data_IF_500485942105
#
_entry.id   IF_500485942105
#
_cell.length_a   1.000
_cell.length_b   1.000
_cell.length_c   1.000
_cell.angle_alpha   90.00
_cell.angle_beta   90.00
_cell.angle_gamma   90.00
#
_symmetry.space_group_name_H-M   'P 1'
#
loop_
_entity.id
_entity.type
_entity.pdbx_description
1 polymer ?
#
# COMPACT_ATOMS: atom_id res chain seq x y z
N UNK A 1 -14.12 -2.82 3.47
CA UNK A 1 -14.49 -2.35 2.18
C UNK A 1 -14.33 -3.07 1.59
N UNK A 2 -14.85 -2.52 -0.01
CA UNK A 2 -15.02 -2.94 -1.39
C UNK A 2 -14.91 -2.41 -2.60
N UNK A 3 -13.99 -2.54 -3.34
CA UNK A 3 -14.08 -1.98 -4.74
C UNK A 3 -13.69 -3.20 -5.70
N UNK A 4 -14.37 -2.45 -6.98
CA UNK A 4 -14.76 -3.29 -8.35
C UNK A 4 -13.48 -2.56 -9.33
N UNK A 5 -13.06 -3.84 -10.04
CA UNK A 5 -12.19 -3.06 -11.20
C UNK A 5 -13.36 -2.33 -12.23
N UNK A 6 -12.79 -1.36 -13.04
CA UNK A 6 -13.20 -0.76 -14.03
C UNK A 6 -13.40 -2.70 -15.60
N UNK A 7 -14.57 -2.44 -15.98
CA UNK A 7 -15.24 -3.72 -16.85
C UNK A 7 -14.19 -3.54 -17.61
N UNK A 8 -12.66 -3.86 -17.91
CA UNK A 8 -11.67 -4.44 -18.93
C UNK A 8 -12.04 -5.54 -19.46
N UNK A 9 -11.14 -5.67 -21.03
CA UNK A 9 -11.59 -7.02 -22.03
C UNK A 9 -10.96 -8.30 -21.40
N UNK A 10 -10.25 -8.18 -19.62
CA UNK A 10 -9.87 -9.32 -19.16
C UNK A 10 -10.97 -9.76 -18.29
N UNK A 11 -11.74 -9.32 -17.82
CA UNK A 11 -12.93 -9.45 -16.78
C UNK A 11 -13.09 -8.37 -15.59
N UNK A 12 -13.72 -8.50 -14.72
CA UNK A 12 -14.05 -7.72 -13.55
C UNK A 12 -13.88 -8.19 -12.29
N UNK A 13 -12.94 -7.89 -12.11
CA UNK A 13 -11.96 -7.71 -10.41
C UNK A 13 -12.78 -7.56 -9.14
N UNK A 14 -12.95 -7.89 -8.36
CA UNK A 14 -13.41 -7.74 -6.96
C UNK A 14 -11.76 -7.33 -5.80
N UNK A 15 -12.05 -6.73 -5.36
CA UNK A 15 -10.75 -6.18 -3.96
C UNK A 15 -12.07 -6.08 -2.56
N UNK A 16 -11.08 -6.98 -1.50
CA UNK A 16 -12.13 -6.58 -0.55
C UNK A 16 -10.77 -6.48 0.22
N UNK A 17 -10.63 -5.58 1.26
CA UNK A 17 -9.77 -5.00 1.86
C UNK A 17 -10.79 -4.09 3.73
N UNK A 18 -10.46 -5.47 4.37
CA UNK A 18 -11.34 -5.02 5.70
C UNK A 18 -10.94 -5.09 7.15
N UNK A 19 -9.67 -6.63 7.11
CA UNK A 19 -8.47 -6.58 7.75
C UNK A 19 -7.33 -6.06 7.12
N UNK A 20 -5.97 -7.04 7.92
CA UNK A 20 -4.62 -6.65 7.72
C UNK A 20 -4.36 -7.37 6.17
N UNK A 21 -5.35 -7.59 5.51
CA UNK A 21 -5.72 -8.30 4.10
C UNK A 21 -5.92 -8.04 3.09
N UNK A 22 -5.83 -8.30 1.68
CA UNK A 22 -6.68 -7.56 0.86
C UNK A 22 -6.66 -8.99 0.04
N UNK A 23 -7.59 -9.31 -0.01
CA UNK A 23 -8.42 -10.24 -1.02
C UNK A 23 -8.78 -10.04 -2.43
N UNK A 24 -8.80 -10.58 -3.67
CA UNK A 24 -8.75 -9.81 -5.13
C UNK A 24 -9.32 -11.25 -5.60
N UNK A 25 -10.86 -11.13 -6.05
CA UNK A 25 -11.46 -11.69 -6.50
C UNK A 25 -11.73 -12.23 -8.37
N UNK A 26 -11.58 -12.87 -8.60
CA UNK A 26 -12.03 -12.95 -10.05
C UNK A 26 -13.73 -13.19 -10.14
N UNK A 27 -14.48 -12.48 -10.73
CA UNK A 27 -15.95 -12.76 -10.57
C UNK A 27 -16.27 -13.30 -11.73
N UNK A 28 -15.38 -13.55 -12.79
CA UNK A 28 -15.74 -14.53 -13.98
C UNK A 28 -16.13 -16.09 -13.74
N UNK A 29 -15.00 -16.47 -12.57
CA UNK A 29 -14.59 -17.72 -11.95
C UNK A 29 -15.55 -18.26 -10.35
N UNK A 30 -15.68 -16.33 -9.85
CA UNK A 30 -15.93 -16.41 -8.20
C UNK A 30 -15.02 -17.58 -7.02
N UNK A 31 -13.99 -17.31 -7.72
CA UNK A 31 -12.74 -17.41 -7.41
C UNK A 31 -12.00 -16.03 -6.19
N UNK A 32 -11.27 -16.38 -5.72
CA UNK A 32 -10.12 -15.64 -4.86
C UNK A 32 -8.90 -16.41 -5.32
N UNK A 33 -8.31 -14.99 -6.44
CA UNK A 33 -7.24 -15.13 -6.85
C UNK A 33 -5.67 -15.14 -6.37
N UNK A 34 -6.03 -14.02 -5.51
CA UNK A 34 -4.67 -13.66 -4.60
C UNK A 34 -5.32 -12.94 -3.04
N UNK A 35 -4.46 -13.41 -2.40
CA UNK A 35 -4.27 -12.64 -0.88
C UNK A 35 -3.35 -11.90 -0.82
N UNK A 36 -3.48 -10.57 -0.69
CA UNK A 36 -2.09 -9.71 -0.09
C UNK A 36 -2.03 -9.20 1.21
N UNK A 37 -1.03 -9.71 1.96
CA UNK A 37 -0.16 -9.60 2.90
C UNK A 37 1.02 -8.37 2.80
N UNK A 38 0.75 -7.45 3.94
CA UNK A 38 1.73 -6.82 4.12
C UNK A 38 1.60 -4.99 5.04
N UNK A 39 0.14 -5.25 5.18
CA UNK A 39 -0.46 -3.95 6.13
C UNK A 39 -0.46 -4.86 7.64
N UNK A 40 0.01 -3.76 8.39
CA UNK A 40 -0.21 -3.94 9.59
C UNK A 40 -1.53 -3.73 10.40
N UNK A 41 -2.14 -2.80 9.84
CA UNK A 41 -2.97 -2.82 9.99
C UNK A 41 -4.29 -2.45 9.13
N UNK A 42 -5.84 -2.17 9.74
CA UNK A 42 -6.76 -2.04 8.95
C UNK A 42 -6.81 -1.67 7.63
N UNK A 43 -6.95 -1.75 6.55
CA UNK A 43 -7.16 -1.12 5.24
C UNK A 43 -8.70 0.03 5.02
N UNK A 44 -8.33 0.97 5.15
CA UNK A 44 -9.41 1.76 5.02
C UNK A 44 -10.04 2.40 3.25
N UNK A 45 -8.72 2.30 2.62
CA UNK A 45 -8.92 2.87 1.16
C UNK A 45 -8.51 1.29 0.15
N UNK A 46 -9.02 1.69 -0.78
CA UNK A 46 -8.81 0.80 -1.81
C UNK A 46 -9.18 1.70 -3.32
N UNK A 47 -8.38 1.17 -3.88
CA UNK A 47 -8.42 1.57 -5.23
C UNK A 47 -7.75 0.93 -6.83
N UNK A 48 -8.41 0.65 -7.87
CA UNK A 48 -8.12 -0.06 -8.71
C UNK A 48 -7.73 1.22 -9.76
N UNK A 49 -6.44 0.77 -10.35
CA UNK A 49 -5.59 1.75 -11.62
C UNK A 49 -6.09 1.24 -12.54
N UNK A 50 -6.55 1.82 -13.67
CA UNK A 50 -6.69 0.93 -14.90
C UNK A 50 -5.23 0.93 -15.34
N UNK A 51 -5.01 -0.08 -16.93
CA UNK A 51 -3.82 -0.01 -17.29
C UNK A 51 -3.87 1.52 -18.03
N UNK A 52 -3.42 2.07 -17.72
CA UNK A 52 -3.14 3.42 -18.21
C UNK A 52 -2.15 3.02 -19.37
N UNK A 53 -2.71 3.17 -21.24
CA UNK A 53 -1.66 3.17 -21.72
C UNK A 53 -1.20 4.73 -22.17
N UNK A 54 -1.03 5.58 -21.57
CA UNK A 54 -0.81 6.88 -21.31
C UNK A 54 -0.56 7.56 -20.13
N UNK A 55 0.41 6.93 -19.75
CA UNK A 55 1.10 7.73 -18.60
C UNK A 55 2.79 7.46 -19.29
N UNK A 56 3.49 8.72 -19.91
CA UNK A 56 4.72 8.98 -20.30
C UNK A 56 5.72 8.10 -19.81
N UNK A 57 6.68 7.42 -20.59
CA UNK A 57 7.91 6.40 -19.62
C UNK A 57 8.57 6.90 -19.05
N UNK A 58 8.70 8.54 -18.65
CA UNK A 58 9.41 8.88 -17.63
C UNK A 58 9.52 9.19 -16.66
N UNK A 59 8.03 8.73 -15.78
CA UNK A 59 8.22 8.81 -14.23
C UNK A 59 7.37 7.76 -14.01
N UNK A 60 7.93 6.89 -13.71
CA UNK A 60 7.57 5.25 -12.71
C UNK A 60 8.51 4.10 -12.91
N UNK A 61 8.89 3.43 -12.32
CA UNK A 61 9.64 1.97 -12.81
C UNK A 61 8.81 1.27 -12.83
N UNK A 62 7.50 1.39 -13.03
CA UNK A 62 6.28 0.21 -12.86
C UNK A 62 6.43 -0.78 -14.16
N UNK A 63 6.64 -2.31 -13.98
CA UNK A 63 7.52 -2.97 -15.20
C UNK A 63 6.36 -2.76 -16.12
N UNK A 64 6.88 -2.47 -17.52
CA UNK A 64 6.01 -2.58 -18.91
C UNK A 64 5.68 -3.78 -19.08
N UNK A 65 4.28 -3.68 -18.46
CA UNK A 65 3.16 -4.86 -18.68
C UNK A 65 2.22 -4.32 -18.22
N UNK A 66 1.15 -4.79 -19.02
CA UNK A 66 -0.78 -4.97 -18.72
C UNK A 66 -0.79 -5.12 -17.49
N UNK A 67 -0.33 -5.12 -16.46
CA UNK A 67 -0.62 -5.86 -15.09
C UNK A 67 -1.52 -4.48 -14.41
N UNK A 68 -2.74 -4.78 -14.00
CA UNK A 68 -3.88 -3.65 -13.18
C UNK A 68 -3.28 -3.42 -11.48
N UNK A 69 -2.98 -2.26 -11.53
CA UNK A 69 -2.65 -2.06 -10.45
C UNK A 69 -3.77 -1.77 -9.13
N UNK A 70 -3.82 -2.11 -8.22
CA UNK A 70 -4.34 -1.88 -6.75
C UNK A 70 -3.68 -1.14 -5.54
N UNK A 71 -3.89 -0.14 -5.51
CA UNK A 71 -3.25 0.73 -4.98
C UNK A 71 -4.25 1.01 -3.10
N UNK A 72 -3.32 0.34 -2.12
CA UNK A 72 -4.60 0.45 -0.09
C UNK A 72 -3.85 1.50 0.60
N UNK A 73 -5.16 2.15 1.16
CA UNK A 73 -4.58 3.31 2.48
C UNK A 73 -4.75 2.60 3.57
N UNK A 74 -3.99 2.15 4.24
CA UNK A 74 -4.44 1.41 5.83
C UNK A 74 -4.09 2.35 7.29
N UNK A 75 -4.58 2.10 7.93
CA UNK A 75 -4.15 2.87 9.52
C UNK A 75 -2.73 2.67 10.16
N UNK A 76 -2.22 1.73 9.03
CA UNK A 76 -0.78 1.81 9.56
C UNK A 76 -0.25 2.63 8.77
N UNK A 77 -0.36 4.35 8.49
CA UNK A 77 0.22 5.32 7.49
C UNK A 77 0.86 5.01 6.49
N UNK A 78 0.71 3.82 6.04
CA UNK A 78 0.76 3.31 4.38
C UNK A 78 0.31 3.31 4.04
N UNK A 79 0.63 3.84 2.51
CA UNK A 79 0.08 3.45 1.36
C UNK A 79 0.60 2.94 0.65
N UNK A 80 0.40 1.97 0.10
CA UNK A 80 1.08 0.47 -0.89
C UNK A 80 -0.11 0.39 -2.56
N UNK A 81 1.37 0.16 -2.93
CA UNK A 81 0.67 -0.21 -4.67
C UNK A 81 0.89 -1.96 -4.56
N UNK A 82 0.06 -2.43 -5.33
CA UNK A 82 -0.07 -4.29 -5.72
C UNK A 82 0.10 -4.36 -6.98
N UNK A 83 0.31 -5.31 -7.44
CA UNK A 83 0.38 -5.82 -8.64
C UNK A 83 -0.73 -6.62 -8.76
N UNK A 84 -1.65 -6.85 -9.03
CA UNK A 84 -2.87 -8.14 -8.86
C UNK A 84 -2.78 -9.05 -9.21
N UNK A 85 -1.79 -9.09 -10.42
CA UNK A 85 -1.47 -10.93 -11.04
C UNK A 85 -0.81 -11.29 -10.30
N UNK A 86 0.32 -10.95 -9.98
CA UNK A 86 1.34 -11.44 -9.36
C UNK A 86 1.34 -11.14 -7.65
N UNK A 87 0.25 -10.96 -7.11
CA UNK A 87 0.02 -10.36 -5.68
C UNK A 87 1.34 -9.47 -5.08
N UNK A 88 2.45 -9.14 -5.90
CA UNK A 88 3.50 -8.05 -4.48
C UNK A 88 3.24 -6.92 -4.55
N UNK A 89 3.59 -6.40 -3.60
CA UNK A 89 4.03 -5.06 -3.25
C UNK A 89 4.60 -4.32 -4.45
N UNK A 90 4.46 -3.76 -4.65
CA UNK A 90 5.38 -2.71 -5.91
C UNK A 90 5.84 -1.60 -5.22
N UNK A 91 5.24 -1.19 -4.23
CA UNK A 91 6.06 0.13 -3.44
C UNK A 91 5.58 0.42 -2.61
N UNK A 92 6.32 0.88 -1.37
CA UNK A 92 5.35 1.31 -0.33
C UNK A 92 5.62 2.81 0.32
N UNK A 93 4.50 3.83 -0.03
CA UNK A 93 4.63 5.27 0.58
C UNK A 93 3.85 5.46 1.58
N UNK A 94 4.75 6.31 2.32
CA UNK A 94 4.81 6.78 3.73
C UNK A 94 4.98 7.84 3.66
N UNK A 95 4.04 8.75 4.16
CA UNK A 95 4.28 10.22 4.66
C UNK A 95 5.37 11.11 5.39
N UNK A 96 6.09 11.64 4.97
CA UNK A 96 7.52 11.86 5.64
C UNK A 96 7.17 12.19 7.52
N UNK A 97 7.65 11.33 8.01
CA UNK A 97 7.47 11.58 9.44
C UNK A 97 7.84 13.22 10.24
N UNK A 98 7.36 13.71 11.03
CA UNK A 98 7.66 14.86 11.26
C UNK A 98 8.76 14.99 11.89
N UNK A 99 9.42 14.06 12.32
CA UNK A 99 10.79 13.68 13.14
C UNK A 99 11.70 13.15 12.43
N UNK A 100 11.44 12.75 11.22
CA UNK A 100 12.49 11.65 10.29
C UNK A 100 13.41 12.26 9.98
N UNK A 101 14.51 11.54 10.59
CA UNK A 101 16.20 12.16 10.37
C UNK A 101 16.79 13.44 12.33
N UNK A 102 15.19 13.62 12.70
CA UNK A 102 15.75 14.19 14.04
C UNK A 102 16.48 13.90 15.45
N UNK A 103 18.04 14.51 15.00
CA UNK A 103 18.69 13.89 16.13
C UNK A 103 18.81 14.56 17.46
N UNK A 104 18.45 13.07 18.71
CA UNK A 104 18.36 13.62 19.36
C UNK A 104 19.15 12.61 20.38
N UNK A 105 20.00 12.52 20.38
CA UNK A 105 21.47 11.95 21.20
C UNK A 105 22.14 12.55 22.08
N UNK A 106 21.70 14.03 22.10
CA UNK A 106 22.39 14.87 23.30
C UNK A 106 21.03 15.42 24.10
N UNK A 107 19.39 14.82 23.97
CA UNK A 107 19.04 15.26 24.88
C UNK A 107 18.85 14.97 26.29
N UNK A 108 18.67 15.70 27.06
CA UNK A 108 18.57 15.35 28.03
C UNK A 108 17.38 15.38 29.14
N UNK A 109 17.02 14.74 30.19
CA UNK A 109 15.52 14.63 30.63
C UNK A 109 14.43 13.82 30.08
N UNK A 110 14.97 13.61 29.10
CA UNK A 110 13.97 12.42 28.37
C UNK A 110 13.96 10.67 28.85
N UNK A 111 12.97 10.52 29.17
CA UNK A 111 12.26 8.43 29.83
C UNK A 111 13.00 7.79 28.69
N UNK A 112 12.98 6.71 28.68
CA UNK A 112 13.23 5.41 28.15
C UNK A 112 11.54 5.40 26.84
N UNK A 113 10.65 5.60 27.60
CA UNK A 113 9.54 5.88 26.81
C UNK A 113 9.21 6.62 25.50
N UNK A 114 9.81 7.84 25.87
CA UNK A 114 9.80 8.93 25.60
C UNK A 114 10.79 9.23 24.34
N UNK A 115 11.84 8.11 24.49
CA UNK A 115 13.13 7.94 23.46
C UNK A 115 12.37 6.80 22.40
N UNK A 116 11.61 5.90 22.95
CA UNK A 116 11.50 4.73 22.36
C UNK A 116 9.89 5.81 21.30
N UNK A 117 9.00 6.85 21.88
CA UNK A 117 8.11 7.27 20.95
C UNK A 117 9.01 8.03 19.90
N UNK A 118 9.64 8.89 20.15
CA UNK A 118 10.59 9.74 18.93
C UNK A 118 11.33 8.60 17.93
N UNK A 119 11.89 7.91 18.48
CA UNK A 119 12.20 6.75 17.09
C UNK A 119 11.22 6.05 16.53
N UNK A 120 10.29 5.83 17.06
CA UNK A 120 9.02 5.23 16.08
C UNK A 120 8.18 6.60 15.79
N UNK A 121 8.80 8.22 16.13
CA UNK A 121 8.40 8.92 14.82
C UNK A 121 9.36 9.47 13.74
N UNK A 122 10.34 8.19 13.96
CA UNK A 122 11.51 8.76 12.60
C UNK A 122 13.03 9.37 13.58
N UNK A 123 12.66 9.85 14.44
CA UNK A 123 13.65 10.32 15.32
C UNK A 123 14.94 9.38 15.46
N UNK A 124 16.34 10.18 15.55
CA UNK A 124 17.58 9.49 15.90
C UNK A 124 17.97 9.24 17.29
N UNK A 125 17.84 8.36 18.11
CA UNK A 125 17.98 8.57 19.17
C UNK A 125 19.64 8.34 19.48
#
# INVERSE_FOLDING_TARGET
>A
MVKFSQSDRRGLLLASGGDRTIRVWDLKTYNCIQVLHGHTRWVSALIFIPPTTSLSPQDMSLPSGTSQILVSGSHDQTIKLWDTQTGKCLSTLIADRLYEGMNIQGATGLTNAQKTTLSALGALV
#
